data_IF_472256860758
#
_entry.id   IF_472256860758
#
_cell.length_a   1.000
_cell.length_b   1.000
_cell.length_c   1.000
_cell.angle_alpha   90.00
_cell.angle_beta   90.00
_cell.angle_gamma   90.00
#
_symmetry.space_group_name_H-M   'P 1'
#
loop_
_entity.id
_entity.type
_entity.pdbx_description
1 polymer ?
#
# COMPACT_ATOMS: atom_id res chain seq x y z
N UNK A 1 8.37 8.08 -12.23
CA UNK A 1 8.00 7.79 -11.00
C UNK A 1 9.45 7.58 -10.28
N UNK A 2 10.64 7.90 -10.36
CA UNK A 2 11.79 7.05 -9.23
C UNK A 2 11.79 7.75 -7.60
N UNK A 3 11.47 9.15 -7.35
CA UNK A 3 11.76 9.09 -6.33
C UNK A 3 11.09 8.47 -5.20
N UNK A 4 9.63 8.39 -5.60
CA UNK A 4 9.00 7.59 -4.26
C UNK A 4 9.41 6.40 -3.87
N UNK A 5 10.17 5.29 -4.49
CA UNK A 5 10.67 4.21 -4.35
C UNK A 5 11.77 3.99 -4.17
N UNK A 6 12.36 4.94 -3.56
CA UNK A 6 13.56 4.88 -2.60
C UNK A 6 13.41 4.93 -0.81
N UNK A 7 13.95 4.35 0.12
CA UNK A 7 14.55 4.16 1.41
C UNK A 7 14.69 5.55 1.36
N UNK A 8 14.05 6.36 2.40
CA UNK A 8 14.95 7.45 2.53
C UNK A 8 15.72 7.42 4.15
N UNK A 9 17.45 7.25 3.92
CA UNK A 9 18.24 7.38 4.64
C UNK A 9 18.01 8.32 6.02
N UNK A 10 17.79 8.06 6.96
CA UNK A 10 18.27 9.01 7.78
C UNK A 10 17.12 9.28 8.18
N UNK A 11 15.73 9.16 7.83
CA UNK A 11 14.33 9.21 8.53
C UNK A 11 13.61 8.03 9.02
N UNK A 12 13.46 8.29 10.10
CA UNK A 12 12.76 6.67 11.12
C UNK A 12 11.46 7.14 11.30
N UNK A 13 10.72 5.92 11.48
CA UNK A 13 8.89 5.99 11.11
C UNK A 13 8.46 6.91 12.41
N UNK A 14 9.58 6.66 13.68
CA UNK A 14 9.16 7.61 14.78
C UNK A 14 9.27 8.98 14.36
N UNK A 15 10.24 9.55 13.79
CA UNK A 15 10.70 11.27 13.26
C UNK A 15 9.37 11.90 12.54
N UNK A 16 8.76 10.85 11.49
CA UNK A 16 8.48 11.24 10.56
C UNK A 16 6.98 11.25 11.26
N UNK A 17 6.43 10.54 12.44
CA UNK A 17 5.28 10.35 13.12
C UNK A 17 5.19 11.33 13.82
N UNK A 18 6.03 11.55 14.74
CA UNK A 18 5.92 12.92 15.50
C UNK A 18 6.14 14.55 14.60
N UNK A 19 6.10 14.08 13.76
CA UNK A 19 6.10 15.47 12.87
C UNK A 19 4.31 15.97 11.94
N UNK A 20 3.63 14.86 12.22
CA UNK A 20 2.33 14.61 12.05
C UNK A 20 1.39 15.48 13.06
N UNK A 21 1.09 16.45 12.31
CA UNK A 21 -0.33 17.19 12.91
C UNK A 21 -1.83 17.09 11.76
N UNK A 22 -2.81 16.97 12.52
CA UNK A 22 -3.01 17.37 14.39
C UNK A 22 -2.88 16.06 14.62
N UNK A 23 -2.59 16.16 16.36
CA UNK A 23 -2.28 15.02 17.13
C UNK A 23 -3.47 13.92 17.12
N UNK A 24 -4.92 14.24 16.62
CA UNK A 24 -5.81 13.29 16.36
C UNK A 24 -5.05 12.23 14.91
N UNK A 25 -4.36 12.80 13.48
CA UNK A 25 -4.10 12.06 12.75
C UNK A 25 -3.04 11.25 12.97
N UNK A 26 -2.18 12.16 14.20
CA UNK A 26 -0.85 11.15 14.46
C UNK A 26 -1.05 9.90 14.71
N UNK A 27 -2.34 10.21 16.20
CA UNK A 27 -2.63 8.43 17.02
C UNK A 27 -3.10 7.71 15.91
N UNK A 28 -3.73 8.47 14.40
CA UNK A 28 -4.76 7.47 13.92
C UNK A 28 -3.08 6.64 12.80
N UNK A 29 -2.67 7.51 12.29
CA UNK A 29 -1.30 6.63 11.36
C UNK A 29 -0.19 6.10 12.22
N UNK A 30 -0.39 6.56 14.40
CA UNK A 30 0.29 5.48 14.89
C UNK A 30 -0.34 3.86 14.87
N UNK A 31 -1.48 3.99 15.22
CA UNK A 31 -2.44 2.72 14.82
C UNK A 31 -2.35 2.24 13.98
N UNK A 32 -2.10 2.32 12.75
CA UNK A 32 -2.14 1.91 11.52
C UNK A 32 -0.12 1.34 11.21
N UNK A 33 0.36 2.25 11.46
CA UNK A 33 2.23 1.23 11.80
C UNK A 33 2.26 0.30 12.54
N UNK A 34 0.89 0.41 13.87
CA UNK A 34 0.98 -0.87 14.51
C UNK A 34 0.53 -2.20 14.28
N UNK A 35 -0.55 -1.74 13.61
CA UNK A 35 -1.21 -2.75 12.46
C UNK A 35 -0.16 -3.50 11.51
N UNK A 36 0.29 -2.25 10.73
CA UNK A 36 1.47 -2.92 9.97
C UNK A 36 2.58 -3.78 10.62
N UNK A 37 2.91 -3.13 11.84
CA UNK A 37 4.00 -4.43 12.66
C UNK A 37 3.41 -5.97 12.54
N UNK A 38 2.04 -5.94 12.39
CA UNK A 38 1.19 -7.52 12.80
C UNK A 38 2.01 -8.40 11.25
N UNK A 39 2.20 -7.55 10.38
CA UNK A 39 2.63 -8.15 8.95
C UNK A 39 3.74 -8.14 8.42
N UNK A 40 4.49 -6.96 8.40
CA UNK A 40 6.03 -6.86 8.79
C UNK A 40 6.45 -6.56 9.22
N UNK A 41 8.04 -7.06 9.12
CA UNK A 41 8.79 -6.60 10.45
C UNK A 41 9.88 -5.50 9.42
N UNK A 42 9.81 -5.44 8.36
CA UNK A 42 10.25 -4.30 6.93
C UNK A 42 9.25 -3.31 7.04
N UNK A 43 9.81 -2.07 8.00
CA UNK A 43 9.41 -1.01 7.85
C UNK A 43 10.30 0.27 7.57
N UNK A 44 9.87 1.28 6.55
CA UNK A 44 10.48 2.12 6.21
C UNK A 44 10.14 3.66 5.31
N UNK A 45 10.96 4.13 5.45
CA UNK A 45 10.28 5.56 4.86
C UNK A 45 10.54 5.80 3.34
N UNK A 46 9.81 5.92 3.05
CA UNK A 46 9.73 6.13 1.03
C UNK A 46 9.30 7.04 0.82
N UNK A 47 10.62 8.22 0.12
CA UNK A 47 9.89 9.07 0.02
C UNK A 47 10.05 10.49 0.69
N UNK A 48 10.45 10.34 1.41
CA UNK A 48 10.27 11.40 2.78
C UNK A 48 9.16 11.41 3.52
N UNK A 49 8.00 11.05 3.07
CA UNK A 49 6.43 11.31 3.22
C UNK A 49 5.89 10.03 3.69
N UNK A 50 6.11 8.45 2.61
CA UNK A 50 5.45 7.66 3.26
C UNK A 50 5.86 6.60 4.07
N UNK A 51 5.54 6.21 5.07
CA UNK A 51 5.72 4.71 5.97
C UNK A 51 5.38 3.68 5.38
N UNK A 52 5.96 3.18 4.80
CA UNK A 52 5.82 1.51 3.72
C UNK A 52 5.76 0.49 4.36
N UNK A 53 5.44 -0.91 4.51
CA UNK A 53 5.64 -1.85 5.49
C UNK A 53 5.67 -3.02 4.08
N UNK A 54 6.67 -3.99 4.48
CA UNK A 54 6.80 -5.08 3.56
C UNK A 54 7.70 -4.77 2.30
N UNK A 55 8.14 -5.69 1.43
CA UNK A 55 8.76 -5.60 0.43
C UNK A 55 8.23 -6.32 -0.57
N UNK A 56 7.90 -5.94 -1.92
CA UNK A 56 7.57 -6.28 -3.14
C UNK A 56 8.39 -6.17 -4.27
N UNK A 57 8.50 -7.22 -5.29
CA UNK A 57 9.35 -6.92 -6.38
C UNK A 57 8.01 -6.53 -7.22
N UNK A 58 8.25 -5.31 -8.32
CA UNK A 58 7.13 -4.96 -9.20
C UNK A 58 8.05 -4.62 -10.31
N UNK A 59 7.15 -5.10 -11.13
CA UNK A 59 7.55 -5.40 -12.34
C UNK A 59 7.09 -4.52 -13.71
N UNK A 60 7.16 -3.38 -13.88
CA UNK A 60 6.96 -2.45 -15.27
C UNK A 60 6.48 -2.95 -17.17
N UNK A 61 6.22 -2.32 -17.47
CA UNK A 61 6.12 -2.03 -18.60
C UNK A 61 7.68 -1.79 -19.41
N UNK A 62 8.53 -1.15 -18.33
CA UNK A 62 9.82 -0.84 -18.59
C UNK A 62 10.45 -2.16 -18.32
N UNK A 63 12.02 -2.18 -18.87
CA UNK A 63 12.93 -3.41 -18.46
C UNK A 63 13.44 -3.46 -16.94
N UNK A 64 13.40 -2.51 -16.03
CA UNK A 64 13.88 -2.98 -15.07
C UNK A 64 13.05 -3.23 -13.71
N UNK A 65 13.12 -4.29 -12.91
CA UNK A 65 12.12 -4.53 -12.03
C UNK A 65 12.58 -3.49 -10.48
N UNK A 66 11.75 -3.08 -9.81
CA UNK A 66 11.74 -2.41 -9.01
C UNK A 66 11.57 -2.93 -7.50
N UNK A 67 12.13 -2.54 -6.54
CA UNK A 67 11.77 -3.33 -5.34
C UNK A 67 10.37 -1.93 -4.77
N UNK A 68 9.33 -2.48 -4.09
CA UNK A 68 8.78 -1.94 -4.40
C UNK A 68 7.50 -2.15 -2.59
N UNK A 69 6.74 -1.07 -2.11
CA UNK A 69 6.63 -1.67 -0.52
C UNK A 69 4.67 -2.40 -1.00
N UNK A 70 4.45 -3.40 -0.05
CA UNK A 70 3.09 -3.98 -0.32
C UNK A 70 2.38 -3.18 0.50
N UNK A 71 2.51 -2.54 1.52
CA UNK A 71 1.38 -1.36 2.09
C UNK A 71 2.30 -0.29 2.62
N UNK A 72 1.45 0.84 2.23
CA UNK A 72 2.05 2.41 3.19
C UNK A 72 1.23 3.46 3.56
N UNK A 73 1.40 4.38 4.46
CA UNK A 73 0.28 5.12 4.64
C UNK A 73 1.67 6.86 4.91
N UNK A 74 0.50 7.58 4.45
CA UNK A 74 0.96 8.66 4.25
C UNK A 74 -0.27 10.05 4.91
N UNK A 75 0.59 10.73 5.97
CA UNK A 75 -0.50 11.67 6.31
C UNK A 75 -0.13 12.89 5.37
N UNK A 76 -1.56 13.44 4.40
CA UNK A 76 -1.77 14.38 3.31
C UNK A 76 -1.94 15.78 4.32
N UNK A 77 -2.42 16.69 3.94
CA UNK A 77 -3.00 18.08 4.43
C UNK A 77 -4.04 17.41 5.07
N UNK A 78 -4.85 17.41 4.04
CA UNK A 78 -6.45 17.06 4.17
C UNK A 78 -7.06 15.88 4.91
N UNK A 79 -5.96 14.48 4.36
CA UNK A 79 -6.33 12.68 4.94
C UNK A 79 -5.17 12.26 5.15
N UNK A 80 -5.62 10.98 5.56
CA UNK A 80 -4.78 9.87 5.46
C UNK A 80 -5.07 9.19 4.36
N UNK A 81 -3.55 9.00 3.19
CA UNK A 81 -3.53 8.27 2.46
C UNK A 81 -2.88 6.92 2.58
N UNK A 82 -3.30 5.45 2.10
CA UNK A 82 -2.97 4.80 2.31
C UNK A 82 -2.96 3.60 0.83
N UNK A 83 -1.81 3.59 0.91
CA UNK A 83 -1.07 2.91 -0.63
C UNK A 83 -0.97 1.18 -0.15
N UNK A 84 -1.70 1.15 -1.16
CA UNK A 84 -1.70 -0.87 -1.73
C UNK A 84 -0.68 -1.03 -2.51
N UNK A 85 0.55 -1.56 -2.95
CA UNK A 85 1.22 -1.77 -3.78
C UNK A 85 1.38 -2.03 -5.61
N UNK A 86 -0.03 -1.53 -5.62
CA UNK A 86 -0.57 -1.39 -7.19
C UNK A 86 -1.54 -3.16 -7.43
N UNK A 87 -2.25 -3.78 -6.45
CA UNK A 87 -2.63 -4.61 -7.10
C UNK A 87 -4.41 -4.75 -6.54
N UNK A 88 -4.78 -3.79 -5.80
CA UNK A 88 -6.16 -3.83 -5.86
C UNK A 88 -6.85 -2.65 -6.71
N UNK A 89 -7.58 -3.24 -7.63
CA UNK A 89 -8.31 -2.49 -7.99
C UNK A 89 -9.93 -2.32 -6.97
N UNK A 90 -9.47 -1.66 -5.94
CA UNK A 90 -10.50 -1.42 -4.99
C UNK A 90 -11.81 -0.86 -6.27
N UNK A 91 -12.91 -1.39 -5.30
CA UNK A 91 -13.69 -1.73 -5.83
C UNK A 91 -14.78 -0.22 -5.16
N UNK A 92 -15.63 0.15 -6.27
CA UNK A 92 -16.78 1.48 -5.02
C UNK A 92 -17.73 0.49 -3.77
N UNK A 93 -17.96 -0.67 -4.20
CA UNK A 93 -18.96 -1.79 -3.02
C UNK A 93 -17.47 -2.37 -1.68
N UNK A 94 -16.64 -2.67 -2.44
CA UNK A 94 -15.39 -2.82 -1.17
C UNK A 94 -15.22 -1.16 -0.25
N UNK A 95 -14.73 -0.25 -1.15
CA UNK A 95 -14.46 1.11 -0.44
C UNK A 95 -15.79 1.43 0.17
N UNK A 96 -16.99 1.07 0.06
CA UNK A 96 -17.97 1.23 1.06
C UNK A 96 -18.02 0.57 2.18
N UNK A 97 -17.43 -0.67 1.96
CA UNK A 97 -18.00 -1.37 3.26
C UNK A 97 -16.57 -1.21 4.44
N UNK A 98 -15.33 -0.56 3.87
CA UNK A 98 -14.43 0.09 4.21
C UNK A 98 -14.79 1.63 5.27
N UNK A 99 -15.87 2.45 4.68
CA UNK A 99 -16.25 3.65 5.48
C UNK A 99 -17.28 4.20 3.94
N UNK A 100 -18.31 4.95 4.86
CA UNK A 100 -19.13 5.81 3.64
C UNK A 100 -18.77 7.32 3.11
N UNK A 101 -17.43 7.37 3.72
CA UNK A 101 -16.28 9.00 3.66
C UNK A 101 -15.25 8.69 3.01
N UNK A 102 -15.05 7.08 2.58
CA UNK A 102 -13.87 6.75 1.78
C UNK A 102 -13.86 6.64 0.30
N UNK A 103 -12.66 7.29 0.09
CA UNK A 103 -12.26 7.40 -1.43
C UNK A 103 -11.45 6.82 -1.97
N UNK A 104 -10.86 6.54 -3.16
CA UNK A 104 -9.71 5.54 -3.75
C UNK A 104 -9.50 6.14 -4.75
N UNK A 105 -8.43 5.80 -4.95
CA UNK A 105 -7.51 5.65 -6.78
C UNK A 105 -7.39 4.58 -7.43
N UNK A 106 -6.56 4.53 -8.05
CA UNK A 106 -6.14 2.91 -8.59
C UNK A 106 -5.70 1.98 -7.28
N UNK A 107 -4.66 2.32 -6.95
CA UNK A 107 -4.19 1.67 -5.84
C UNK A 107 -3.48 1.94 -3.95
N UNK A 108 -4.71 3.34 -3.98
CA UNK A 108 -4.66 4.16 -2.64
C UNK A 108 -6.13 4.40 -2.05
N UNK A 109 -6.45 4.56 -1.07
CA UNK A 109 -7.20 4.53 0.08
C UNK A 109 -6.94 5.57 0.70
N UNK A 110 -8.27 6.70 0.16
CA UNK A 110 -8.04 8.13 1.30
C UNK A 110 -9.11 8.09 2.26
N UNK A 111 -8.79 8.91 2.90
CA UNK A 111 -10.02 8.88 4.68
C UNK A 111 -8.94 10.00 5.61
N UNK A 112 -10.37 10.36 6.52
CA UNK A 112 -9.81 11.50 7.26
C UNK A 112 -9.31 11.05 8.68
N UNK A 113 -10.15 10.25 9.19
CA UNK A 113 -9.81 9.69 10.40
C UNK A 113 -10.00 8.28 10.50
N UNK A 114 -9.38 6.69 11.66
CA UNK A 114 -9.86 5.71 11.76
C UNK A 114 -11.33 5.67 12.19
N UNK A 115 -11.68 6.61 12.95
CA UNK A 115 -13.04 6.40 13.29
C UNK A 115 -14.25 6.54 11.92
N UNK A 116 -14.33 6.51 11.08
CA UNK A 116 -14.68 6.94 9.69
C UNK A 116 -14.57 5.51 9.33
N UNK A 117 -13.61 4.28 9.91
CA UNK A 117 -13.41 3.42 9.01
C UNK A 117 -13.28 2.28 9.76
N UNK A 118 -14.15 1.14 8.68
CA UNK A 118 -13.90 0.10 9.61
C UNK A 118 -12.40 -1.28 9.64
N UNK A 119 -12.20 -0.86 10.93
CA UNK A 119 -11.16 -1.03 10.96
C UNK A 119 -10.28 -2.86 10.30
N UNK A 120 -11.95 -3.76 10.82
CA UNK A 120 -11.61 -5.04 10.10
C UNK A 120 -11.79 -5.45 8.70
N UNK A 121 -12.45 -4.39 8.24
CA UNK A 121 -12.33 -4.28 7.07
C UNK A 121 -11.20 -4.32 6.24
N UNK A 122 -10.26 -3.26 6.86
CA UNK A 122 -9.07 -2.67 6.54
C UNK A 122 -7.92 -3.73 6.43
N UNK A 123 -7.93 -4.48 7.80
CA UNK A 123 -6.84 -5.54 8.49
C UNK A 123 -7.19 -6.53 7.01
N UNK A 124 -8.43 -6.71 6.67
CA UNK A 124 -8.65 -7.80 5.33
C UNK A 124 -8.21 -7.13 4.01
N UNK A 125 -8.25 -6.13 4.08
CA UNK A 125 -6.98 -5.29 2.99
C UNK A 125 -5.69 -5.29 2.81
N UNK A 126 -5.54 -4.72 4.02
CA UNK A 126 -3.59 -5.14 4.09
C UNK A 126 -3.53 -6.54 4.38
N UNK A 127 -4.28 -7.44 4.80
CA UNK A 127 -3.73 -8.96 4.54
C UNK A 127 -3.74 -9.61 3.25
N UNK A 128 -4.22 -9.61 2.62
CA UNK A 128 -4.41 -9.26 0.87
C UNK A 128 -2.85 -8.82 0.37
N UNK A 129 -3.10 -7.55 1.06
CA UNK A 129 -1.78 -6.70 0.29
C UNK A 129 -0.30 -7.32 0.81
N UNK A 130 0.05 -7.58 1.58
CA UNK A 130 1.36 -8.39 2.31
C UNK A 130 1.21 -9.86 1.97
N UNK A 131 0.42 -11.13 1.42
CA UNK A 131 0.27 -11.94 0.76
C UNK A 131 0.88 -11.84 -0.68
N UNK A 132 1.28 -10.40 -1.47
CA UNK A 132 1.19 -10.59 -2.48
C UNK A 132 2.68 -9.75 -2.55
N UNK A 133 3.93 -10.88 -2.76
CA UNK A 133 5.35 -10.16 -3.30
C UNK A 133 5.87 -10.18 -4.51
N UNK A 134 5.38 -10.32 -5.16
CA UNK A 134 5.68 -9.93 -6.91
C UNK A 134 4.30 -9.26 -7.73
N UNK A 135 4.50 -8.22 -8.26
CA UNK A 135 3.61 -7.57 -9.06
C UNK A 135 3.84 -7.38 -10.79
N UNK A 136 3.40 -7.90 -11.67
CA UNK A 136 3.65 -7.95 -12.80
C UNK A 136 2.47 -7.12 -13.51
N UNK A 137 2.98 -5.44 -14.42
CA UNK A 137 2.05 -5.29 -14.80
C UNK A 137 1.55 -5.99 -16.28
N UNK A 138 0.49 -5.48 -16.33
CA UNK A 138 -0.28 -6.24 -17.79
C UNK A 138 0.36 -5.81 -19.25
N UNK A 139 1.15 -6.48 -19.52
CA UNK A 139 2.14 -6.21 -20.57
C UNK A 139 3.70 -6.08 -20.62
N UNK A 140 3.96 -6.71 -19.53
CA UNK A 140 5.16 -6.35 -18.87
C UNK A 140 5.65 -7.78 -19.09
N UNK A 141 7.40 -8.47 -19.18
CA UNK A 141 8.12 -9.12 -19.54
C UNK A 141 7.95 -9.91 -17.93
N UNK A 142 7.98 -10.92 -17.14
CA UNK A 142 8.04 -11.45 -16.09
C UNK A 142 9.66 -11.24 -15.75
N UNK A 143 9.92 -10.70 -14.64
CA UNK A 143 11.30 -10.70 -14.00
C UNK A 143 11.92 -11.67 -13.99
N UNK A 144 13.33 -12.19 -14.57
CA UNK A 144 14.13 -12.97 -14.99
C UNK A 144 14.78 -13.95 -13.67
N UNK A 145 13.72 -13.61 -12.03
CA UNK A 145 14.80 -14.25 -11.40
C UNK A 145 13.88 -15.19 -10.32
N UNK A 146 14.48 -16.78 -10.60
CA UNK A 146 14.07 -17.54 -9.66
C UNK A 146 12.93 -18.51 -9.79
N UNK A 147 13.15 -19.71 -10.11
CA UNK A 147 11.58 -21.29 -9.88
C UNK A 147 10.75 -20.93 -9.17
N UNK A 148 9.70 -20.43 -10.06
CA UNK A 148 8.29 -20.99 -9.44
C UNK A 148 8.16 -22.07 -8.74
N UNK A 149 7.72 -22.35 -7.77
CA UNK A 149 7.13 -22.87 -6.73
C UNK A 149 5.55 -22.87 -7.46
N UNK A 150 4.86 -23.41 -7.81
CA UNK A 150 3.44 -23.54 -8.28
C UNK A 150 2.58 -23.34 -7.36
N UNK A 151 2.03 -22.34 -7.39
CA UNK A 151 0.39 -21.68 -6.63
C UNK A 151 -0.10 -21.07 -7.59
N UNK A 152 -1.46 -20.86 -7.68
CA UNK A 152 -2.21 -19.95 -7.95
C UNK A 152 -2.34 -18.64 -7.93
N UNK A 153 -1.59 -17.99 -9.01
CA UNK A 153 -2.29 -16.80 -9.67
C UNK A 153 -3.45 -16.66 -10.17
N UNK A 154 -4.36 -16.00 -9.28
CA UNK A 154 -6.09 -15.81 -9.17
C UNK A 154 -5.83 -15.01 -10.92
N UNK A 155 -6.45 -15.91 -11.83
CA UNK A 155 -6.59 -15.58 -13.36
C UNK A 155 -8.04 -14.65 -13.38
N UNK A 156 -8.33 -13.61 -13.91
CA UNK A 156 -8.35 -13.08 -14.95
C UNK A 156 -10.26 -12.41 -13.75
N UNK A 157 -10.85 -11.36 -14.32
CA UNK A 157 -11.07 -10.74 -15.47
C UNK A 157 -11.13 -8.88 -15.70
N UNK A 158 -10.43 -8.68 -16.38
CA UNK A 158 -10.38 -7.51 -16.91
C UNK A 158 -11.36 -7.83 -18.33
N UNK A 159 -12.74 -7.41 -18.42
CA UNK A 159 -13.22 -7.48 -19.71
C UNK A 159 -13.91 -6.08 -19.69
N UNK A 160 -13.22 -5.47 -20.17
CA UNK A 160 -13.50 -4.14 -21.04
C UNK A 160 -14.88 -4.38 -22.17
N UNK A 161 -15.69 -3.60 -21.98
CA UNK A 161 -16.32 -3.85 -23.14
C UNK A 161 -16.79 -2.44 -23.03
N UNK A 162 -16.83 -2.38 -24.61
CA UNK A 162 -17.35 -0.82 -25.07
C UNK A 162 -18.55 -0.44 -25.31
#
# INVERSE_FOLDING_TARGET
>A
MPAMTEITKGLTVQKLLSDVQPDSKRADMSKIVAMFKKHSKEIHVYGGSIIGAGKMLYQSKSQKPYNWLQCGVAARASNITMYFGCIFKLTDKEVKKIGPKCTHGVGCLHFKSLEEVNVSALEALMKRAFAVKEFIAPGAKAPATQKRPASNVMKTQLKTKK
#
